data_IF_279732327883
#
_entry.id   IF_279732327883
#
_cell.length_a   1.000
_cell.length_b   1.000
_cell.length_c   1.000
_cell.angle_alpha   90.00
_cell.angle_beta   90.00
_cell.angle_gamma   90.00
#
_symmetry.space_group_name_H-M   'P 1'
#
loop_
_entity.id
_entity.type
_entity.pdbx_description
1 polymer ?
#
# COMPACT_ATOMS: atom_id res chain seq x y z
N UNK A 1 24.26 -3.39 -13.70
CA UNK A 1 22.81 -3.21 -13.73
C UNK A 1 21.91 -3.14 -12.06
N UNK A 2 22.18 -2.17 -11.54
CA UNK A 2 21.61 -2.30 -10.32
C UNK A 2 19.89 -2.49 -9.95
N UNK A 3 19.37 -3.81 -9.77
CA UNK A 3 17.97 -4.01 -9.53
C UNK A 3 17.04 -2.84 -8.90
N UNK A 4 16.81 -2.24 -9.51
CA UNK A 4 15.26 -1.45 -9.08
C UNK A 4 14.68 -2.20 -8.07
N UNK A 5 13.93 -2.57 -6.60
CA UNK A 5 13.31 -2.71 -6.09
C UNK A 5 13.47 -4.69 -5.79
N UNK A 6 13.08 -5.21 -4.97
CA UNK A 6 13.18 -6.63 -4.56
C UNK A 6 12.11 -7.22 -4.94
N UNK A 7 10.22 -6.77 -5.10
CA UNK A 7 9.43 -7.22 -4.90
C UNK A 7 8.83 -7.15 -6.11
N UNK A 8 9.61 -6.84 -7.36
CA UNK A 8 9.18 -6.45 -8.76
C UNK A 8 8.15 -5.26 -8.67
N UNK A 9 7.46 -5.17 -9.85
CA UNK A 9 6.47 -3.82 -10.27
C UNK A 9 5.10 -4.10 -9.83
N UNK A 10 4.01 -3.44 -10.11
CA UNK A 10 2.91 -3.31 -9.91
C UNK A 10 2.04 -4.79 -10.70
N UNK A 11 1.54 -5.32 -10.65
CA UNK A 11 0.47 -6.21 -11.48
C UNK A 11 -0.27 -5.25 -12.17
N UNK A 12 -0.64 -5.76 -13.50
CA UNK A 12 -1.80 -5.15 -14.15
C UNK A 12 -3.60 -5.28 -13.64
N UNK A 13 -4.04 -4.10 -14.12
CA UNK A 13 -4.89 -3.25 -13.10
C UNK A 13 -4.91 -3.35 -11.59
N UNK A 14 -3.77 -3.58 -11.07
CA UNK A 14 -3.19 -2.67 -9.45
C UNK A 14 -2.47 -1.42 -9.57
N UNK A 15 -3.12 -0.23 -8.74
CA UNK A 15 -2.22 1.00 -8.26
C UNK A 15 -2.09 0.45 -7.10
N UNK A 16 -0.27 1.16 -6.75
CA UNK A 16 0.38 0.86 -5.82
C UNK A 16 1.06 2.69 -5.11
N UNK A 17 0.76 3.02 -4.28
CA UNK A 17 1.16 3.98 -3.64
C UNK A 17 1.83 3.99 -3.05
N UNK A 18 2.91 4.97 -2.06
CA UNK A 18 3.45 5.40 -0.93
C UNK A 18 2.38 6.31 0.18
N UNK A 19 2.17 5.59 1.34
CA UNK A 19 1.56 7.01 2.19
C UNK A 19 2.52 6.95 3.42
N UNK A 20 2.05 7.80 4.12
CA UNK A 20 3.24 8.64 4.89
C UNK A 20 3.18 7.55 6.26
N UNK A 21 4.03 7.04 6.77
CA UNK A 21 4.33 6.19 7.88
C UNK A 21 4.69 7.29 9.07
N UNK A 22 3.76 8.29 9.72
CA UNK A 22 4.81 9.37 10.73
C UNK A 22 5.12 8.44 11.74
N UNK A 23 4.50 7.47 12.63
CA UNK A 23 5.25 6.57 13.46
C UNK A 23 6.94 6.00 13.41
N UNK A 24 7.28 5.92 11.79
CA UNK A 24 8.91 5.60 11.57
C UNK A 24 9.55 6.89 11.25
N UNK A 25 8.87 8.06 10.63
CA UNK A 25 9.40 9.03 10.08
C UNK A 25 9.60 8.87 8.57
N UNK A 26 8.83 7.78 8.18
CA UNK A 26 8.90 7.33 6.14
C UNK A 26 7.51 8.65 6.03
N UNK A 27 8.57 9.54 4.95
CA UNK A 27 8.04 10.39 3.84
C UNK A 27 7.89 9.38 2.49
N UNK A 28 7.18 9.63 2.20
CA UNK A 28 6.60 9.08 0.50
C UNK A 28 7.55 10.14 -0.42
N UNK A 29 7.46 11.04 -0.11
CA UNK A 29 7.94 12.45 -0.97
C UNK A 29 9.70 12.69 -0.95
N UNK A 30 10.10 11.59 0.44
CA UNK A 30 11.40 12.04 0.97
C UNK A 30 12.53 11.40 0.11
N UNK A 31 13.49 11.64 0.27
CA UNK A 31 14.83 10.50 -0.58
C UNK A 31 15.20 9.86 0.58
N UNK A 32 15.56 8.59 0.49
CA UNK A 32 14.32 7.63 -0.44
C UNK A 32 13.00 7.94 0.29
N UNK A 33 11.63 7.80 -0.65
CA UNK A 33 10.67 7.98 -0.50
C UNK A 33 10.36 6.35 -0.08
N UNK A 34 9.75 6.55 1.12
CA UNK A 34 9.54 5.55 2.12
C UNK A 34 7.99 5.70 2.59
N UNK A 35 7.40 4.38 3.28
CA UNK A 35 6.12 4.27 3.09
C UNK A 35 5.11 3.50 3.32
N UNK A 36 4.02 3.71 3.82
CA UNK A 36 2.84 1.98 3.90
C UNK A 36 2.81 1.81 2.33
N UNK A 37 2.58 0.81 2.27
CA UNK A 37 2.44 0.19 0.64
C UNK A 37 0.68 0.41 0.71
N UNK A 38 0.16 1.54 -0.11
CA UNK A 38 -1.36 0.80 -0.54
C UNK A 38 -1.70 0.24 -2.21
N UNK A 39 -2.75 -0.54 -2.16
CA UNK A 39 -2.93 -0.65 -3.21
C UNK A 39 -4.68 -0.34 -3.88
N UNK A 40 -4.63 -0.12 -4.50
CA UNK A 40 -6.19 -0.32 -5.56
C UNK A 40 -6.15 -0.85 -6.64
N UNK A 41 -7.10 -1.55 -6.94
CA UNK A 41 -7.28 -2.18 -8.17
C UNK A 41 -8.56 -3.72 -7.97
N UNK A 42 -8.95 -3.64 -9.57
CA UNK A 42 -10.21 -4.73 -9.49
C UNK A 42 -9.80 -6.15 -9.18
N UNK A 43 -8.34 -6.27 -8.73
CA UNK A 43 -7.91 -7.35 -7.96
C UNK A 43 -8.07 -7.76 -6.68
N UNK A 44 -8.43 -6.95 -5.98
CA UNK A 44 -8.34 -6.81 -4.24
C UNK A 44 -9.67 -7.77 -3.83
N UNK A 45 -9.84 -8.17 -2.37
CA UNK A 45 -10.82 -8.53 -1.96
C UNK A 45 -11.57 -7.88 -1.97
N UNK A 46 -12.87 -8.24 -1.87
CA UNK A 46 -14.10 -7.12 -1.58
C UNK A 46 -14.46 -7.12 -0.15
N UNK A 47 -14.07 -7.75 1.27
CA UNK A 47 -14.40 -7.48 2.66
C UNK A 47 -13.52 -8.65 3.17
N UNK A 48 -13.10 -8.49 4.36
CA UNK A 48 -12.68 -9.20 5.49
C UNK A 48 -14.15 -10.59 5.75
N UNK A 49 -13.97 -11.27 5.94
CA UNK A 49 -15.07 -12.05 6.16
C UNK A 49 -15.84 -12.01 7.62
N UNK A 50 -16.69 -11.57 7.88
CA UNK A 50 -17.35 -11.44 9.34
C UNK A 50 -17.16 -10.35 9.84
N UNK A 51 -16.20 -9.48 9.31
CA UNK A 51 -15.31 -7.96 9.72
C UNK A 51 -15.32 -6.94 9.12
N UNK A 52 -16.93 -6.17 9.16
CA UNK A 52 -16.49 -4.96 8.07
C UNK A 52 -16.08 -4.09 8.71
N UNK A 53 -15.80 -3.74 10.09
CA UNK A 53 -15.71 -2.73 11.14
C UNK A 53 -13.56 -2.90 10.13
N UNK A 54 -13.49 -3.95 10.15
CA UNK A 54 -11.67 -3.77 10.03
C UNK A 54 -11.66 -3.69 8.46
N UNK A 55 -12.61 -4.03 7.42
CA UNK A 55 -13.05 -3.55 6.25
C UNK A 55 -12.67 -2.79 5.76
N UNK A 56 -13.51 -1.48 6.53
CA UNK A 56 -13.54 0.16 6.59
C UNK A 56 -12.41 0.61 7.30
N UNK A 57 -11.68 -0.08 7.87
CA UNK A 57 -11.05 0.53 8.52
C UNK A 57 -9.46 0.47 7.39
N UNK A 58 -9.23 -0.19 6.82
CA UNK A 58 -8.11 -1.19 5.78
C UNK A 58 -8.23 -0.34 4.51
N UNK A 59 -9.84 0.17 4.30
CA UNK A 59 -10.47 0.33 2.82
C UNK A 59 -10.38 1.92 2.84
N UNK A 60 -9.65 2.74 2.50
CA UNK A 60 -9.53 4.22 2.70
C UNK A 60 -9.38 5.20 1.45
N UNK A 61 -10.08 5.72 0.76
CA UNK A 61 -10.87 7.00 -0.17
C UNK A 61 -10.56 5.74 -1.55
N UNK A 62 -11.08 4.18 -1.74
CA UNK A 62 -10.60 2.90 -2.46
C UNK A 62 -9.47 2.44 -2.59
N UNK A 63 -8.35 2.97 -1.65
CA UNK A 63 -7.30 2.13 -1.35
C UNK A 63 -6.68 1.39 0.31
N UNK A 64 -6.62 -0.34 -0.66
CA UNK A 64 -6.29 -1.02 0.78
C UNK A 64 -4.99 -0.63 1.22
N UNK A 65 -5.05 -0.59 2.88
CA UNK A 65 -3.88 -0.07 3.59
C UNK A 65 -3.50 -1.59 3.92
N UNK A 66 -2.15 -1.76 3.62
CA UNK A 66 -1.71 -2.98 3.46
C UNK A 66 -0.78 -3.57 4.97
N UNK A 67 -0.84 -2.11 5.53
CA UNK A 67 0.26 -2.38 6.90
C UNK A 67 1.85 -2.67 6.86
N UNK A 68 2.20 -2.80 5.24
CA UNK A 68 3.11 -3.36 5.31
C UNK A 68 4.49 -2.18 4.53
N UNK A 69 5.28 -1.84 4.81
CA UNK A 69 6.71 -0.44 4.47
C UNK A 69 7.05 -1.05 3.79
N UNK A 70 7.70 0.02 2.48
CA UNK A 70 7.82 0.62 1.26
C UNK A 70 9.06 0.93 0.54
N UNK A 71 9.89 1.13 -0.37
CA UNK A 71 10.48 2.27 -0.82
C UNK A 71 10.61 1.80 -2.52
#
# INVERSE_FOLDING_TARGET
MSLVGTVGVASTYSEVRLEEAPELGYDPLGTPSRGEICVRGKTLFSEYYKNPELTKEVMVDGWFHTGILGR
#
